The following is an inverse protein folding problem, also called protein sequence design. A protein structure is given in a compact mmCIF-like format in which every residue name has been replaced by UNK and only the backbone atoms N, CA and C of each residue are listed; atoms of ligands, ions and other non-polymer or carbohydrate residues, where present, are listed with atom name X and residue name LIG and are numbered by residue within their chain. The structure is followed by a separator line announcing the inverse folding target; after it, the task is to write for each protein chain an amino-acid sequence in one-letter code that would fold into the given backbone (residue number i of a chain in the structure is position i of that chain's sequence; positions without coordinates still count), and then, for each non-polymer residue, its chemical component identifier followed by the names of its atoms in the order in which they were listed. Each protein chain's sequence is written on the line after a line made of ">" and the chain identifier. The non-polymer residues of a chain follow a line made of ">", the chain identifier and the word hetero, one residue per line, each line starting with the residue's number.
data_IF_524776088776
#
_entry.id   IF_524776088776
#
_cell.length_a   1.000
_cell.length_b   1.000
_cell.length_c   1.000
_cell.angle_alpha   90.00
_cell.angle_beta   90.00
_cell.angle_gamma   90.00
#
_symmetry.space_group_name_H-M   'P 1'
#
loop_
_entity.id
_entity.type
_entity.pdbx_description
1 polymer ?
#
# COMPACT_ATOMS: atom_id res chain seq x y z
N UNK A 1 -15.47 5.11 -19.66
CA UNK A 1 -15.25 4.04 -18.46
C UNK A 1 -16.45 3.42 -18.08
N UNK A 2 -16.32 1.93 -17.28
CA UNK A 2 -16.97 1.15 -16.99
C UNK A 2 -16.99 0.55 -15.70
N UNK A 3 -17.96 0.26 -15.03
CA UNK A 3 -17.51 -0.65 -13.95
C UNK A 3 -18.87 -1.05 -13.77
N UNK A 4 -19.48 -2.70 -13.80
CA UNK A 4 -20.70 -3.11 -13.94
C UNK A 4 -20.46 -4.50 -14.22
N UNK A 5 -21.85 -5.12 -13.56
CA UNK A 5 -21.94 -6.62 -13.95
C UNK A 5 -22.24 -6.46 -15.12
N UNK A 6 -22.12 -7.68 -15.97
CA UNK A 6 -22.40 -8.12 -17.10
C UNK A 6 -23.73 -8.71 -17.50
N UNK A 7 -24.51 -8.63 -18.94
CA UNK A 7 -25.94 -9.34 -19.06
C UNK A 7 -25.54 -10.55 -18.37
N UNK A 8 -24.60 -12.01 -18.79
CA UNK A 8 -23.81 -12.64 -18.59
C UNK A 8 -24.17 -12.97 -17.08
N UNK A 9 -23.27 -11.81 -16.38
CA UNK A 9 -23.46 -12.57 -14.74
C UNK A 9 -24.77 -11.91 -13.90
N UNK A 10 -25.66 -11.21 -14.39
CA UNK A 10 -26.58 -10.88 -14.22
C UNK A 10 -27.46 -12.20 -14.32
N UNK A 11 -27.50 -12.75 -15.60
CA UNK A 11 -28.23 -13.89 -15.49
C UNK A 11 -27.77 -15.24 -15.09
N UNK A 12 -26.58 -15.17 -14.22
CA UNK A 12 -26.08 -16.42 -13.40
C UNK A 12 -26.08 -15.46 -11.66
N UNK A 13 -26.16 -14.54 -11.86
CA UNK A 13 -26.82 -13.88 -10.56
C UNK A 13 -28.18 -14.56 -10.17
N UNK A 14 -28.95 -14.22 -11.29
CA UNK A 14 -30.78 -14.79 -10.86
C UNK A 14 -31.28 -16.38 -10.88
N UNK A 15 -30.07 -17.11 -11.62
CA UNK A 15 -29.55 -18.34 -11.84
C UNK A 15 -29.53 -18.95 -10.26
N UNK A 16 -28.43 -18.05 -9.84
CA UNK A 16 -28.07 -18.50 -8.72
C UNK A 16 -28.97 -18.41 -7.27
N UNK A 17 -29.22 -17.34 -7.24
CA UNK A 17 -30.64 -16.69 -6.66
C UNK A 17 -31.98 -17.90 -6.62
N UNK A 18 -32.34 -18.03 -7.43
CA UNK A 18 -33.61 -18.88 -7.72
C UNK A 18 -33.17 -20.67 -7.62
N UNK A 19 -32.09 -20.74 -7.60
CA UNK A 19 -31.93 -22.06 -7.40
C UNK A 19 -30.67 -22.16 -5.41
N UNK A 20 -30.98 -20.64 -4.71
CA UNK A 20 -30.89 -20.61 -3.82
C UNK A 20 -28.72 -21.24 -3.57
N UNK A 21 -28.24 -21.06 -4.80
CA UNK A 21 -26.86 -21.47 -4.66
C UNK A 21 -25.88 -20.26 -4.49
N UNK A 22 -24.70 -20.56 -4.53
CA UNK A 22 -23.17 -19.30 -4.26
C UNK A 22 -23.19 -19.10 -5.20
N UNK A 23 -22.65 -17.73 -5.47
CA UNK A 23 -21.42 -17.48 -6.62
C UNK A 23 -20.56 -18.11 -6.59
N UNK A 24 -19.89 -18.64 -7.47
CA UNK A 24 -18.81 -19.27 -7.75
C UNK A 24 -17.71 -18.35 -8.69
N UNK A 25 -17.01 -17.27 -7.78
CA UNK A 25 -15.91 -16.60 -8.55
C UNK A 25 -15.04 -17.63 -8.62
N UNK A 26 -14.43 -17.42 -10.08
CA UNK A 26 -13.00 -18.47 -10.16
C UNK A 26 -11.78 -17.78 -10.36
N UNK A 27 -11.67 -16.56 -10.95
CA UNK A 27 -10.41 -16.03 -11.19
C UNK A 27 -10.74 -14.27 -11.76
N UNK A 28 -9.87 -13.92 -12.19
CA UNK A 28 -9.83 -12.57 -12.78
C UNK A 28 -8.39 -12.15 -14.01
N UNK A 29 -9.16 -11.73 -15.36
CA UNK A 29 -8.32 -11.47 -16.52
C UNK A 29 -8.06 -10.12 -16.21
N UNK A 30 -7.01 -9.67 -16.34
CA UNK A 30 -6.40 -8.55 -17.00
C UNK A 30 -6.12 -7.92 -18.27
N UNK A 31 -6.11 -7.09 -18.80
CA UNK A 31 -5.98 -6.47 -20.11
C UNK A 31 -5.31 -5.16 -20.16
N UNK A 32 -5.37 -4.65 -21.41
CA UNK A 32 -5.22 -3.64 -22.14
C UNK A 32 -6.45 -2.77 -23.41
N UNK A 33 -7.46 -3.84 -23.30
CA UNK A 33 -8.70 -3.47 -23.93
C UNK A 33 -9.32 -1.79 -23.48
N UNK A 34 -9.61 -1.40 -24.69
CA UNK A 34 -10.46 0.24 -24.95
C UNK A 34 -11.93 -0.50 -25.23
N UNK A 35 -12.75 0.38 -24.52
CA UNK A 35 -14.29 0.27 -24.97
C UNK A 35 -14.31 1.53 -26.52
N UNK A 36 -14.80 1.01 -26.78
CA UNK A 36 -15.36 2.19 -28.39
C UNK A 36 -16.30 2.64 -28.19
N UNK A 37 -17.03 3.65 -28.71
CA UNK A 37 -18.24 4.94 -28.94
C UNK A 37 -19.47 3.85 -28.83
N UNK A 38 -19.44 2.64 -29.57
CA UNK A 38 -20.69 1.75 -30.05
C UNK A 38 -20.54 0.78 -29.11
N UNK A 39 -19.87 0.37 -28.29
CA UNK A 39 -20.08 -0.48 -27.26
C UNK A 39 -20.59 -0.82 -26.41
N UNK A 40 -21.38 -1.02 -25.67
CA UNK A 40 -22.13 -1.66 -24.88
C UNK A 40 -21.11 -2.60 -23.72
N UNK A 41 -20.39 -2.31 -22.89
CA UNK A 41 -19.73 -2.99 -21.88
C UNK A 41 -20.61 -4.42 -21.02
N UNK A 42 -22.07 -3.63 -20.91
CA UNK A 42 -22.67 -5.05 -20.64
C UNK A 42 -23.07 -5.56 -21.15
N UNK A 43 -22.66 -5.58 -22.72
CA UNK A 43 -23.03 -7.17 -23.38
C UNK A 43 -21.90 -7.96 -23.56
N UNK A 44 -20.89 -7.81 -23.00
CA UNK A 44 -19.45 -8.69 -23.71
C UNK A 44 -19.45 -9.92 -22.60
N UNK A 45 -18.78 -10.80 -23.19
CA UNK A 45 -18.57 -12.27 -22.71
C UNK A 45 -17.32 -12.17 -22.42
N UNK A 46 -16.44 -11.57 -22.66
CA UNK A 46 -14.61 -11.78 -21.96
C UNK A 46 -14.14 -10.44 -22.21
N UNK A 47 -12.99 -9.85 -21.29
CA UNK A 47 -12.41 -8.99 -21.98
C UNK A 47 -12.00 -9.01 -23.56
N UNK A 48 -11.32 -7.52 -23.44
CA UNK A 48 -11.22 -7.78 -25.02
C UNK A 48 -9.73 -7.68 -25.23
N UNK A 49 -8.55 -8.19 -24.53
CA UNK A 49 -7.35 -8.19 -24.80
C UNK A 49 -6.77 -8.05 -23.45
N UNK A 50 -6.47 -9.60 -23.08
CA UNK A 50 -6.41 -10.30 -21.71
C UNK A 50 -4.69 -10.11 -22.13
N UNK A 51 -3.98 -10.06 -21.04
CA UNK A 51 -2.65 -9.63 -20.94
C UNK A 51 -2.13 -11.04 -19.73
N UNK A 52 -3.02 -11.23 -19.14
CA UNK A 52 -2.73 -12.19 -17.61
C UNK A 52 -3.76 -12.38 -17.08
N UNK A 53 -3.82 -13.47 -16.53
CA UNK A 53 -5.10 -14.76 -15.33
C UNK A 53 -4.21 -14.69 -14.38
N UNK A 54 -5.46 -14.35 -13.33
CA UNK A 54 -4.87 -14.62 -11.94
C UNK A 54 -5.78 -15.55 -10.96
N UNK A 55 -5.52 -16.03 -9.88
CA UNK A 55 -6.55 -16.83 -9.01
C UNK A 55 -7.25 -15.83 -8.26
N UNK A 56 -8.32 -15.89 -7.88
CA UNK A 56 -8.86 -15.20 -6.57
C UNK A 56 -8.46 -15.60 -5.17
N UNK A 57 -7.63 -14.79 -4.28
CA UNK A 57 -6.68 -15.15 -3.43
C UNK A 57 -7.33 -15.31 -2.19
N UNK A 58 -8.71 -14.40 -2.17
CA UNK A 58 -9.41 -14.19 -0.76
C UNK A 58 -11.21 -13.52 -1.14
N UNK A 59 -11.88 -14.32 -0.79
CA UNK A 59 -13.19 -13.57 -0.66
C UNK A 59 -13.79 -13.51 0.31
N UNK A 60 -14.85 -12.55 0.81
CA UNK A 60 -15.29 -12.12 1.89
C UNK A 60 -16.52 -11.33 1.63
N UNK A 61 -17.89 -11.99 2.32
CA UNK A 61 -18.91 -11.13 2.36
C UNK A 61 -19.05 -10.60 3.28
N UNK A 62 -19.60 -8.65 3.25
CA UNK A 62 -19.89 -8.61 4.41
C UNK A 62 -21.30 -7.84 3.94
N UNK A 63 -22.28 -7.93 4.56
CA UNK A 63 -23.65 -7.74 4.10
C UNK A 63 -24.22 -8.10 2.53
N UNK A 64 -24.62 -7.34 1.55
CA UNK A 64 -24.56 -7.47 -0.03
C UNK A 64 -23.59 -6.88 -0.63
N UNK A 65 -22.33 -6.71 0.16
CA UNK A 65 -21.19 -6.59 -0.47
C UNK A 65 -20.11 -8.35 -0.84
N UNK A 66 -20.02 -8.59 -1.90
CA UNK A 66 -18.63 -9.48 -2.02
C UNK A 66 -17.29 -8.35 -2.37
N UNK A 67 -16.13 -8.93 -1.57
CA UNK A 67 -15.01 -8.49 -1.53
C UNK A 67 -14.28 -9.45 -1.75
N UNK A 68 -13.54 -9.39 -3.08
CA UNK A 68 -12.97 -10.02 -3.37
C UNK A 68 -11.24 -9.87 -3.43
N UNK A 69 -10.60 -10.48 -2.79
CA UNK A 69 -8.97 -10.09 -3.38
C UNK A 69 -8.00 -10.78 -4.15
N UNK A 70 -7.17 -10.19 -4.75
CA UNK A 70 -6.37 -10.93 -6.32
C UNK A 70 -5.03 -10.19 -6.04
N UNK A 71 -4.09 -11.32 -5.98
CA UNK A 71 -2.74 -11.09 -6.09
C UNK A 71 -1.77 -10.79 -7.43
N UNK A 72 -1.53 -9.59 -7.85
CA UNK A 72 -1.36 -9.19 -9.10
C UNK A 72 0.35 -9.50 -9.41
N UNK A 73 0.76 -9.90 -10.11
CA UNK A 73 2.34 -9.55 -10.59
C UNK A 73 2.79 -9.66 -11.66
N UNK A 74 3.84 -8.88 -11.70
CA UNK A 74 4.44 -8.97 -13.23
C UNK A 74 5.00 -9.86 -13.51
N UNK A 75 5.74 -11.00 -12.94
CA UNK A 75 6.54 -12.21 -13.16
C UNK A 75 6.81 -12.58 -14.10
N UNK A 76 5.55 -12.96 -15.05
CA UNK A 76 4.76 -13.15 -16.16
C UNK A 76 4.74 -12.33 -17.43
N UNK A 77 5.72 -10.79 -17.29
CA UNK A 77 5.24 -10.24 -18.28
C UNK A 77 6.56 -10.32 -18.95
N UNK A 78 6.76 -9.92 -20.10
CA UNK A 78 7.76 -10.07 -21.05
C UNK A 78 8.08 -8.38 -21.44
N UNK A 79 6.69 -7.65 -21.68
CA UNK A 79 6.56 -6.77 -21.91
C UNK A 79 5.40 -5.64 -21.12
N UNK A 80 5.56 -4.53 -20.62
CA UNK A 80 4.76 -3.95 -19.91
C UNK A 80 3.30 -3.14 -20.22
N UNK A 81 2.40 -2.88 -19.56
CA UNK A 81 0.63 -2.46 -20.37
C UNK A 81 0.43 -1.65 -19.83
N UNK A 82 -0.40 -0.74 -20.08
CA UNK A 82 -1.32 -0.41 -19.08
C UNK A 82 -2.83 -1.05 -18.77
N UNK A 83 -2.92 -1.39 -17.65
CA UNK A 83 -3.91 -1.79 -17.09
C UNK A 83 -5.22 -1.56 -17.24
N UNK A 84 -5.80 -1.32 -18.38
CA UNK A 84 -7.55 -0.93 -19.35
C UNK A 84 -8.13 -1.41 -18.12
N UNK A 85 -8.36 -2.71 -18.42
CA UNK A 85 -9.46 -3.90 -18.23
C UNK A 85 -9.39 -4.64 -17.27
N UNK A 86 -10.36 -4.93 -16.50
CA UNK A 86 -10.30 -5.70 -15.75
C UNK A 86 -11.77 -6.88 -15.73
N UNK A 87 -11.66 -8.24 -16.29
CA UNK A 87 -12.73 -9.49 -15.92
C UNK A 87 -12.86 -9.94 -14.53
N UNK A 88 -13.16 -9.76 -14.26
CA UNK A 88 -13.68 -11.01 -12.82
C UNK A 88 -14.96 -12.01 -13.24
N UNK A 89 -14.46 -13.21 -13.55
CA UNK A 89 -15.15 -14.31 -14.16
C UNK A 89 -16.01 -15.56 -12.78
N UNK A 90 -16.92 -16.11 -13.19
CA UNK A 90 -17.59 -17.03 -12.18
C UNK A 90 -17.50 -18.40 -13.05
N UNK A 91 -17.48 -19.38 -12.52
CA UNK A 91 -17.85 -20.60 -12.84
C UNK A 91 -18.87 -21.44 -12.64
N UNK A 92 -19.58 -21.70 -13.53
CA UNK A 92 -20.83 -22.16 -13.96
C UNK A 92 -20.57 -23.49 -13.80
N UNK A 93 -20.21 -24.53 -13.36
CA UNK A 93 -20.07 -26.09 -13.85
C UNK A 93 -19.17 -26.27 -14.81
N UNK A 94 -18.07 -25.32 -15.05
CA UNK A 94 -17.10 -25.63 -15.68
C UNK A 94 -17.39 -24.64 -17.24
N UNK A 95 -18.08 -23.89 -17.14
CA UNK A 95 -18.54 -22.52 -18.00
C UNK A 95 -17.77 -21.63 -17.29
N UNK A 96 -17.11 -20.84 -17.68
CA UNK A 96 -16.41 -19.62 -17.29
C UNK A 96 -17.66 -18.36 -18.14
N UNK A 97 -17.75 -17.49 -17.09
CA UNK A 97 -18.85 -16.47 -17.06
C UNK A 97 -18.35 -15.15 -16.71
N UNK A 98 -17.99 -14.46 -17.44
CA UNK A 98 -17.96 -12.95 -17.06
C UNK A 98 -18.90 -12.15 -16.47
N UNK A 99 -18.54 -12.36 -14.71
CA UNK A 99 -19.63 -11.71 -14.18
C UNK A 99 -19.28 -10.54 -14.26
N UNK A 100 -18.39 -9.77 -14.41
CA UNK A 100 -17.95 -8.51 -13.92
C UNK A 100 -16.64 -7.74 -14.68
N UNK A 101 -17.51 -6.63 -15.12
CA UNK A 101 -16.23 -5.71 -15.90
C UNK A 101 -16.37 -4.48 -15.77
N UNK A 102 -14.89 -4.09 -15.52
CA UNK A 102 -14.39 -2.86 -15.21
C UNK A 102 -13.22 -2.62 -16.30
N UNK A 103 -13.41 -1.19 -16.93
CA UNK A 103 -12.52 -0.35 -17.74
C UNK A 103 -12.47 1.40 -17.01
N UNK A 104 -11.29 1.38 -16.30
CA UNK A 104 -10.61 2.63 -16.22
C UNK A 104 -10.13 3.95 -17.26
N UNK A 105 -10.31 3.13 -18.83
CA UNK A 105 -10.05 4.36 -19.38
C UNK A 105 -8.47 4.66 -19.67
N UNK A 106 -8.76 6.33 -19.56
CA UNK A 106 -7.33 7.20 -19.62
C UNK A 106 -6.88 7.04 -18.40
N UNK A 107 -7.81 6.20 -17.01
CA UNK A 107 -7.11 6.39 -16.01
C UNK A 107 -6.01 5.01 -15.26
N UNK A 108 -5.76 4.55 -16.28
CA UNK A 108 -5.08 3.00 -16.26
C UNK A 108 -4.02 2.98 -15.75
N UNK A 109 -3.48 1.85 -14.94
CA UNK A 109 -2.27 2.19 -14.13
C UNK A 109 -1.41 1.44 -14.98
N UNK A 110 0.12 1.83 -15.44
CA UNK A 110 1.25 1.18 -15.99
C UNK A 110 1.56 0.11 -15.23
N UNK A 111 1.76 -1.01 -15.94
CA UNK A 111 2.29 -2.16 -15.14
C UNK A 111 3.59 -2.62 -15.92
N UNK A 112 4.79 -2.50 -15.41
CA UNK A 112 6.41 -2.56 -16.46
C UNK A 112 6.52 -3.92 -16.09
N UNK A 113 7.29 -4.72 -17.43
CA UNK A 113 7.47 -5.75 -17.44
C UNK A 113 8.55 -6.20 -16.12
N UNK A 114 8.47 -7.28 -16.30
CA UNK A 114 9.70 -8.04 -15.21
C UNK A 114 10.86 -7.52 -14.59
N UNK A 115 11.32 -7.74 -16.33
CA UNK A 115 13.00 -7.21 -15.91
C UNK A 115 13.10 -5.86 -16.09
N UNK A 116 12.05 -5.21 -15.85
CA UNK A 116 12.37 -3.62 -15.48
C UNK A 116 12.42 -3.42 -13.92
N UNK A 117 10.99 -4.23 -13.48
CA UNK A 117 11.57 -3.90 -11.70
C UNK A 117 9.98 -5.13 -11.81
N UNK A 118 10.60 -5.61 -10.52
CA UNK A 118 9.66 -6.71 -10.08
C UNK A 118 8.69 -5.97 -9.07
N UNK A 119 7.33 -6.39 -9.77
CA UNK A 119 5.90 -6.05 -9.08
C UNK A 119 4.73 -7.29 -8.68
N UNK A 120 4.12 -6.77 -7.40
CA UNK A 120 3.22 -7.36 -6.97
C UNK A 120 2.43 -6.48 -6.18
N UNK A 121 1.03 -6.46 -6.69
CA UNK A 121 0.19 -6.05 -5.71
C UNK A 121 -0.61 -6.59 -5.13
N UNK A 122 -1.96 -6.25 -4.08
CA UNK A 122 -2.90 -6.80 -3.82
C UNK A 122 -3.92 -5.98 -4.73
N UNK A 123 -5.06 -6.25 -5.28
CA UNK A 123 -6.01 -5.39 -5.71
C UNK A 123 -6.83 -6.56 -5.01
N UNK A 124 -8.14 -5.20 -4.32
CA UNK A 124 -9.13 -5.62 -3.40
C UNK A 124 -10.72 -4.90 -4.20
N UNK A 125 -11.67 -5.89 -4.94
CA UNK A 125 -12.78 -5.38 -5.28
C UNK A 125 -13.79 -5.87 -4.65
N UNK A 126 -14.49 -4.61 -4.67
CA UNK A 126 -15.69 -4.79 -3.60
C UNK A 126 -17.31 -4.49 -4.68
N UNK A 127 -17.83 -5.48 -4.87
CA UNK A 127 -18.70 -6.11 -5.73
C UNK A 127 -20.26 -5.96 -5.20
N UNK A 128 -21.39 -5.40 -5.26
CA UNK A 128 -22.45 -5.90 -4.54
C UNK A 128 -22.85 -6.99 -5.05
N UNK A 129 -23.68 -7.64 -3.92
CA UNK A 129 -24.17 -8.96 -4.71
C UNK A 129 -25.46 -9.15 -3.36
N UNK A 130 -26.42 -9.50 -3.66
CA UNK A 130 -27.79 -9.23 -3.41
C UNK A 130 -27.98 -10.93 -2.42
N UNK A 131 -26.69 -11.63 -2.72
CA UNK A 131 -27.30 -13.31 -2.48
C UNK A 131 -26.14 -13.84 -1.17
N UNK A 132 -26.61 -14.46 0.22
CA UNK A 132 -25.60 -14.67 1.08
C UNK A 132 -24.61 -16.34 0.83
N UNK A 133 -23.59 -15.96 0.66
CA UNK A 133 -22.39 -17.26 0.03
C UNK A 133 -22.02 -17.84 2.23
N UNK A 134 -21.87 -18.76 1.30
CA UNK A 134 -20.82 -19.36 2.50
C UNK A 134 -19.95 -19.66 2.46
N UNK A 135 -19.38 -19.41 3.24
CA UNK A 135 -17.33 -19.21 2.71
C UNK A 135 -16.92 -20.94 2.93
N UNK A 136 -15.96 -21.11 1.97
CA UNK A 136 -14.55 -21.91 2.44
C UNK A 136 -14.31 -22.24 0.95
N UNK A 137 -12.75 -21.40 0.68
CA UNK A 137 -11.61 -22.09 0.09
C UNK A 137 -10.15 -21.80 0.43
N UNK A 138 -9.79 -22.56 0.94
CA UNK A 138 -8.26 -22.72 1.57
C UNK A 138 -7.30 -22.07 0.81
N UNK A 139 -6.76 -20.49 0.75
CA UNK A 139 -5.34 -20.32 0.56
C UNK A 139 -4.11 -20.73 1.47
N UNK A 140 -3.29 -21.81 0.56
CA UNK A 140 -2.30 -22.68 1.33
C UNK A 140 -0.58 -21.48 0.73
N UNK A 141 -0.74 -20.18 0.12
CA UNK A 141 0.13 -19.43 -0.73
C UNK A 141 0.72 -18.70 0.33
N UNK A 142 2.23 -18.33 0.57
CA UNK A 142 2.69 -17.85 1.90
C UNK A 142 3.53 -16.72 0.69
N UNK A 143 3.88 -15.82 1.60
CA UNK A 143 4.61 -14.22 1.47
C UNK A 143 3.99 -13.20 0.60
N UNK A 144 4.32 -11.83 1.04
CA UNK A 144 3.79 -11.23 1.12
C UNK A 144 4.90 -9.89 0.52
N UNK A 145 4.88 -9.58 -0.58
CA UNK A 145 5.74 -8.60 -0.80
C UNK A 145 5.63 -7.14 -1.27
N UNK A 146 5.64 -6.38 -0.64
CA UNK A 146 5.08 -4.96 -0.60
C UNK A 146 6.02 -4.02 -1.28
N UNK A 147 5.61 -3.56 -2.21
CA UNK A 147 6.29 -2.35 -2.95
C UNK A 147 6.73 -0.98 -2.14
N UNK A 148 7.83 -0.21 -2.41
CA UNK A 148 8.18 0.71 -1.06
C UNK A 148 7.24 2.01 -1.14
N UNK A 149 6.57 2.28 -2.54
CA UNK A 149 5.67 3.28 -2.22
C UNK A 149 4.42 2.98 -1.66
N UNK A 150 3.44 2.11 -1.57
CA UNK A 150 2.53 1.39 -0.57
C UNK A 150 3.20 1.64 0.47
N UNK A 151 4.37 0.92 1.08
CA UNK A 151 4.80 0.84 2.26
C UNK A 151 5.10 2.21 2.72
N UNK A 152 5.28 3.10 1.86
CA UNK A 152 5.52 5.15 2.33
C UNK A 152 4.72 4.98 2.69
N UNK A 153 3.15 4.79 1.90
CA UNK A 153 1.76 5.25 2.23
C UNK A 153 1.64 4.93 3.92
N UNK A 154 1.55 3.53 3.83
CA UNK A 154 0.84 2.31 4.97
C UNK A 154 1.75 2.68 6.30
N UNK A 155 3.12 3.52 6.10
CA UNK A 155 4.27 3.71 7.05
C UNK A 155 3.70 5.04 7.77
N UNK A 156 3.14 5.95 6.76
CA UNK A 156 2.29 7.21 7.21
C UNK A 156 1.58 6.58 7.93
N UNK A 157 0.31 6.37 7.38
CA UNK A 157 -0.69 5.28 8.58
C UNK A 157 -0.42 4.96 9.67
N UNK A 158 1.01 4.01 9.97
CA UNK A 158 1.14 3.45 10.91
C UNK A 158 2.56 3.90 11.80
N UNK A 159 2.69 5.62 11.13
CA UNK A 159 3.49 6.50 13.07
C UNK A 159 2.04 7.05 14.01
N UNK A 160 0.80 6.49 13.90
CA UNK A 160 -0.52 6.77 14.40
C UNK A 160 -0.11 5.61 15.58
N UNK A 161 0.94 5.04 16.17
CA UNK A 161 0.89 4.81 17.56
C UNK A 161 1.44 6.00 18.44
N UNK A 162 0.76 7.47 17.96
CA UNK A 162 0.90 9.03 18.14
C UNK A 162 0.80 9.85 16.97
N UNK A 163 -0.08 10.21 16.45
CA UNK A 163 0.10 11.40 15.79
C UNK A 163 0.67 12.49 16.04
N UNK A 164 1.63 13.34 15.23
CA UNK A 164 2.38 14.41 15.57
C UNK A 164 1.42 15.47 15.74
N UNK A 165 0.87 16.11 16.53
CA UNK A 165 -0.26 17.28 16.47
C UNK A 165 -0.06 18.47 14.98
N UNK A 166 -1.08 18.35 14.30
CA UNK A 166 -1.02 19.77 12.98
C UNK A 166 -0.18 20.73 13.57
N UNK A 167 -0.15 21.03 15.13
CA UNK A 167 0.75 22.26 14.99
C UNK A 167 2.33 22.20 15.13
N UNK A 168 2.62 21.06 15.27
CA UNK A 168 4.07 20.63 14.96
C UNK A 168 4.39 20.30 13.29
N UNK A 169 4.38 20.94 12.81
CA UNK A 169 4.32 21.27 11.28
C UNK A 169 5.50 21.54 10.45
N UNK A 170 6.61 22.11 11.51
CA UNK A 170 7.62 22.58 10.56
C UNK A 170 8.88 22.18 12.06
N UNK A 171 10.27 21.96 10.85
CA UNK A 171 11.39 21.96 11.80
C UNK A 171 11.03 22.77 13.39
N UNK A 172 10.90 24.14 13.27
CA UNK A 172 11.21 25.08 14.53
C UNK A 172 9.88 24.93 15.19
N UNK A 173 8.65 24.51 14.80
CA UNK A 173 7.78 23.94 15.89
C UNK A 173 8.31 22.92 17.06
N UNK A 174 8.32 21.72 15.70
CA UNK A 174 9.01 20.09 16.45
C UNK A 174 10.82 20.37 17.31
N UNK A 175 11.47 21.72 17.08
CA UNK A 175 12.56 21.49 17.81
C UNK A 175 12.60 22.71 19.43
N UNK A 176 10.86 23.77 18.90
CA UNK A 176 10.25 24.54 20.74
C UNK A 176 9.54 23.11 21.03
N UNK A 177 8.81 22.09 20.63
CA UNK A 177 8.40 21.33 21.06
C UNK A 177 9.39 20.70 22.35
N UNK A 178 10.99 20.15 21.29
CA UNK A 178 11.39 19.33 22.61
C UNK A 178 12.61 20.41 23.42
N UNK A 179 12.54 21.87 23.06
CA UNK A 179 12.69 22.90 24.10
C UNK A 179 12.23 22.84 25.06
N UNK A 180 10.64 22.68 25.00
CA UNK A 180 9.47 23.50 25.94
C UNK A 180 9.20 21.98 26.69
N UNK A 181 9.15 21.11 26.36
CA UNK A 181 8.55 19.74 27.67
C UNK A 181 9.45 18.56 27.58
N UNK A 182 10.74 18.50 27.10
CA UNK A 182 11.66 17.54 26.90
C UNK A 182 12.88 18.37 27.71
N UNK A 183 13.13 19.44 27.96
CA UNK A 183 14.07 20.21 28.74
C UNK A 183 15.29 20.50 27.71
N UNK A 184 15.74 19.82 26.83
CA UNK A 184 16.54 20.04 25.64
C UNK A 184 16.72 21.41 25.24
N UNK A 185 17.91 21.65 25.33
CA UNK A 185 18.47 22.91 25.04
C UNK A 185 19.12 23.27 23.38
N UNK A 186 18.64 23.26 22.18
CA UNK A 186 19.25 23.50 21.18
C UNK A 186 19.91 24.63 21.00
N UNK A 187 21.34 24.82 19.91
CA UNK A 187 21.33 26.21 19.67
C UNK A 187 20.34 26.58 18.71
N UNK A 188 20.04 27.66 18.67
CA UNK A 188 19.34 28.89 17.60
C UNK A 188 19.86 29.10 16.04
N UNK A 189 21.41 28.48 16.06
CA UNK A 189 22.03 29.75 15.14
C UNK A 189 22.80 28.01 14.19
N UNK A 190 22.62 27.20 15.37
CA UNK A 190 23.27 26.08 15.23
C UNK A 190 22.86 24.58 15.27
N UNK A 191 22.17 24.20 14.55
CA UNK A 191 21.75 23.14 15.23
C UNK A 191 22.36 22.02 14.87
N UNK A 192 22.83 21.47 13.66
CA UNK A 192 23.53 20.43 13.41
C UNK A 192 25.24 20.20 13.94
N UNK A 193 25.35 19.06 14.63
CA UNK A 193 26.71 18.88 15.17
C UNK A 193 27.75 18.69 14.45
N UNK A 194 27.34 18.49 13.04
CA UNK A 194 28.25 18.43 12.06
C UNK A 194 28.34 19.40 10.91
N UNK A 195 27.68 20.70 10.91
CA UNK A 195 27.94 21.99 10.90
C UNK A 195 29.12 22.59 11.80
N UNK A 196 29.54 23.95 10.82
CA UNK A 196 31.44 24.11 11.36
C UNK A 196 30.79 25.21 12.36
N UNK A 197 31.37 25.71 13.51
CA UNK A 197 30.90 26.57 14.38
C UNK A 197 30.89 26.05 15.88
N UNK A 198 31.06 27.00 16.79
CA UNK A 198 31.03 26.58 18.40
C UNK A 198 30.25 25.54 18.83
N UNK A 199 30.12 24.33 19.39
CA UNK A 199 28.94 23.76 20.50
C UNK A 199 29.65 23.97 21.73
N UNK A 200 27.81 24.34 22.62
CA UNK A 200 28.05 24.55 23.59
C UNK A 200 28.03 23.56 24.29
N UNK A 201 28.83 23.66 26.00
CA UNK A 201 28.55 22.75 27.07
C UNK A 201 27.35 22.62 27.03
N UNK A 202 26.63 21.66 27.53
CA UNK A 202 24.95 21.52 27.98
C UNK A 202 23.82 21.68 26.79
N UNK A 203 24.05 21.97 25.66
CA UNK A 203 23.40 22.05 24.57
C UNK A 203 23.44 21.37 23.49
N UNK A 204 22.14 20.55 22.79
CA UNK A 204 22.21 19.40 22.58
C UNK A 204 22.32 19.57 20.68
N UNK A 205 22.63 19.08 19.84
CA UNK A 205 22.84 18.96 18.37
C UNK A 205 22.22 17.57 17.91
N UNK A 206 21.85 17.87 16.45
CA UNK A 206 21.48 16.73 15.70
C UNK A 206 22.74 16.27 14.65
N UNK A 207 23.06 15.11 14.69
CA UNK A 207 23.73 14.38 13.67
C UNK A 207 23.10 13.97 12.73
N UNK A 208 23.58 14.06 11.09
CA UNK A 208 22.93 13.74 10.25
C UNK A 208 23.49 12.74 9.82
N UNK A 209 24.47 12.18 9.84
CA UNK A 209 25.20 11.06 9.95
C UNK A 209 24.85 9.73 10.53
N UNK A 210 24.77 10.31 12.13
CA UNK A 210 24.22 8.96 12.83
C UNK A 210 22.63 8.66 13.01
N UNK A 211 21.90 10.08 12.66
CA UNK A 211 20.50 10.14 13.17
C UNK A 211 19.73 10.21 14.63
N UNK A 212 21.02 10.69 15.51
CA UNK A 212 20.87 10.74 16.50
C UNK A 212 20.77 12.85 17.09
N UNK A 213 20.31 12.46 18.72
CA UNK A 213 20.49 13.89 19.34
C UNK A 213 21.81 13.41 19.93
N UNK A 214 22.73 14.57 20.09
CA UNK A 214 23.73 14.62 21.04
C UNK A 214 23.76 15.66 22.01
N UNK A 215 24.01 15.10 23.27
CA UNK A 215 24.50 16.60 24.15
C UNK A 215 25.89 17.21 23.84
N UNK A 216 26.44 17.89 24.22
CA UNK A 216 27.64 18.35 23.85
C UNK A 216 28.05 18.63 25.52
N UNK A 217 29.40 17.74 26.06
CA UNK A 217 29.77 17.46 27.12
C UNK A 217 30.54 18.66 27.57
N UNK A 218 31.42 19.21 26.71
CA UNK A 218 32.13 20.53 26.69
C UNK A 218 32.15 21.16 25.40
N UNK A 219 33.03 22.41 25.80
CA UNK A 219 32.57 23.35 24.58
C UNK A 219 33.91 23.23 23.59
N UNK A 220 33.30 22.83 22.41
CA UNK A 220 34.35 22.44 21.30
C UNK A 220 34.06 22.91 19.86
N UNK A 221 35.01 22.99 19.11
CA UNK A 221 34.24 23.28 17.78
C UNK A 221 34.25 21.79 16.50
N UNK A 222 34.33 20.61 17.38
CA UNK A 222 34.53 19.79 16.84
C UNK A 222 32.87 19.30 15.58
N UNK A 223 33.00 18.66 14.46
CA UNK A 223 32.29 18.59 13.44
C UNK A 223 31.68 17.12 13.26
N UNK A 224 32.32 16.27 14.28
CA UNK A 224 32.14 14.89 14.51
C UNK A 224 31.80 14.57 15.90
N UNK A 225 30.64 13.22 16.17
CA UNK A 225 30.05 13.13 17.48
C UNK A 225 31.37 12.19 18.06
N UNK A 226 32.34 12.90 18.35
CA UNK A 226 33.74 12.24 19.50
C UNK A 226 32.60 12.27 20.65
N UNK A 227 32.92 10.97 21.32
CA UNK A 227 32.50 10.35 22.84
C UNK A 227 33.05 10.80 23.67
N UNK A 228 34.31 11.64 23.81
CA UNK A 228 34.74 11.92 24.94
C UNK A 228 34.18 13.56 24.92
N UNK A 229 33.49 14.60 24.01
CA UNK A 229 33.16 15.46 23.54
C UNK A 229 31.61 15.75 23.50
N UNK A 230 30.54 14.13 22.73
CA UNK A 230 29.23 14.04 22.77
C UNK A 230 29.06 12.79 23.27
N UNK A 231 27.41 13.34 23.89
CA UNK A 231 26.82 11.92 24.31
C UNK A 231 25.66 11.85 23.56
N UNK A 232 25.88 10.56 22.76
CA UNK A 232 24.08 10.46 22.28
C UNK A 232 22.89 10.29 23.67
N UNK A 233 21.98 10.82 23.17
CA UNK A 233 20.80 10.63 23.99
C UNK A 233 19.61 10.57 23.30
N UNK A 234 19.47 9.91 22.33
CA UNK A 234 18.60 8.94 21.24
C UNK A 234 18.48 7.56 22.13
N UNK A 235 16.81 7.28 22.09
CA UNK A 235 16.77 6.25 22.91
C UNK A 235 16.61 4.36 22.21
N UNK A 236 17.93 4.93 21.49
CA UNK A 236 18.45 3.54 20.86
C UNK A 236 19.21 3.26 22.07
N UNK A 237 19.75 3.33 22.70
CA UNK A 237 20.53 2.73 24.39
C UNK A 237 19.71 2.32 25.46
N UNK A 238 18.63 2.88 25.44
CA UNK A 238 17.77 2.80 26.43
C UNK A 238 16.72 1.61 26.21
N UNK A 239 16.25 1.20 24.79
CA UNK A 239 15.57 -0.28 24.33
C UNK A 239 16.44 -1.85 24.84
N UNK A 240 17.80 -1.26 25.11
CA UNK A 240 18.85 -2.52 24.84
C UNK A 240 18.73 -2.86 26.72
N UNK A 241 18.37 -2.11 27.26
CA UNK A 241 18.50 -2.50 28.93
C UNK A 241 16.93 -2.45 29.25
N UNK A 242 16.34 -2.80 28.82
CA UNK A 242 14.55 -2.81 29.05
C UNK A 242 14.56 -4.56 28.97
N UNK A 243 15.33 -5.38 28.86
CA UNK A 243 15.60 -6.82 28.71
C UNK A 243 16.27 -7.27 29.81
N UNK A 244 16.21 -6.54 31.22
CA UNK A 244 16.70 -6.80 32.23
C UNK A 244 15.59 -7.22 33.34
#
# INVERSE_FOLDING_TARGET
>A
MYNGITSKGSQYLAKCQAEGLPIKLSKVKIGNGTIQDLENPYNFTDVKSIKQEFEISEKSQVEEQLKIKVQIDNTSLEEGYFTKEIGIYADDNGQEILYWYINDGDQASWLPPASVSPVKFKYTFNIQVTTTETVIVNFTGKELWVDREFLNTELVKKLDKGTVPNSLNTAEKIVAALQGNGGLKFDENLLYLNDKGTKKKGVYYLDRLAEGIFECLEQTEETVNNSAKFKNISNKENSDRLDN
#
